data_IF_683959000778
#
_entry.id   IF_683959000778
#
_cell.length_a   1.000
_cell.length_b   1.000
_cell.length_c   1.000
_cell.angle_alpha   90.00
_cell.angle_beta   90.00
_cell.angle_gamma   90.00
#
_symmetry.space_group_name_H-M   'P 1'
#
loop_
_entity.id
_entity.type
_entity.pdbx_description
1 polymer ?
#
# COMPACT_ATOMS: atom_id res chain seq x y z
N UNK A 1 21.55 10.30 2.81
CA UNK A 1 20.93 10.87 0.83
C UNK A 1 20.39 9.84 0.53
N UNK A 2 18.97 9.84 0.33
CA UNK A 2 18.05 8.60 -0.60
C UNK A 2 18.37 9.05 -2.18
N UNK A 3 18.93 8.24 -2.85
CA UNK A 3 19.29 8.03 -4.70
C UNK A 3 17.83 7.23 -5.00
N UNK A 4 17.48 8.13 -6.54
CA UNK A 4 16.86 7.50 -7.28
C UNK A 4 17.61 7.47 -8.82
N UNK A 5 17.87 5.87 -8.62
CA UNK A 5 19.53 5.87 -9.77
C UNK A 5 20.85 6.92 -9.30
N UNK A 6 21.45 7.82 -10.24
CA UNK A 6 22.26 8.31 -9.67
C UNK A 6 22.05 9.60 -9.21
N UNK A 7 20.63 10.09 -8.87
CA UNK A 7 20.51 11.78 -8.65
C UNK A 7 19.88 11.35 -7.29
N UNK A 8 19.54 12.31 -6.35
CA UNK A 8 18.78 12.91 -5.01
C UNK A 8 17.39 12.32 -5.34
N UNK A 9 16.86 12.12 -4.78
CA UNK A 9 15.25 11.78 -5.21
C UNK A 9 14.81 12.88 -4.81
N UNK A 10 15.12 13.63 -3.46
CA UNK A 10 14.48 14.78 -3.37
C UNK A 10 15.05 16.12 -4.23
N UNK A 11 14.29 16.60 -4.74
CA UNK A 11 14.17 18.23 -5.95
C UNK A 11 14.10 17.27 -7.49
N UNK A 12 15.07 16.05 -7.07
CA UNK A 12 15.16 15.77 -8.57
C UNK A 12 13.67 14.37 -9.48
N UNK A 13 13.32 13.76 -8.20
CA UNK A 13 11.67 12.88 -8.41
C UNK A 13 11.11 13.53 -9.19
N UNK A 14 10.27 12.93 -10.72
CA UNK A 14 8.81 13.49 -10.28
C UNK A 14 7.49 12.98 -9.33
N UNK A 15 6.76 13.36 -9.21
CA UNK A 15 5.35 13.14 -8.50
C UNK A 15 5.42 11.63 -8.32
N UNK A 16 5.09 11.58 -9.45
CA UNK A 16 4.64 9.37 -9.30
C UNK A 16 6.04 8.73 -8.81
N UNK A 17 7.13 9.09 -9.03
CA UNK A 17 8.45 8.39 -9.05
C UNK A 17 8.63 8.82 -6.83
N UNK A 18 8.51 9.71 -6.81
CA UNK A 18 8.40 10.21 -5.42
C UNK A 18 7.42 9.63 -4.52
N UNK A 19 5.93 9.52 -4.66
CA UNK A 19 5.23 8.55 -3.98
C UNK A 19 5.48 7.34 -4.43
N UNK A 20 5.88 6.70 -5.52
CA UNK A 20 6.68 5.27 -5.45
C UNK A 20 7.42 5.14 -4.37
N UNK A 21 8.64 5.51 -4.64
CA UNK A 21 9.82 5.77 -3.54
C UNK A 21 9.32 5.75 -2.07
N UNK A 22 8.69 6.99 -1.40
CA UNK A 22 7.88 6.95 -0.25
C UNK A 22 7.05 5.45 0.06
N UNK A 23 6.04 4.86 -0.38
CA UNK A 23 5.66 3.70 -0.64
C UNK A 23 6.61 2.77 -0.26
N UNK A 24 7.55 2.19 -1.27
CA UNK A 24 8.71 1.61 -1.03
C UNK A 24 9.54 1.42 0.22
N UNK A 25 9.48 2.43 0.84
CA UNK A 25 10.42 2.63 2.03
C UNK A 25 9.21 2.29 3.57
N UNK A 26 8.25 2.38 2.90
CA UNK A 26 7.21 1.82 4.01
C UNK A 26 6.95 0.50 3.84
N UNK A 27 6.71 -0.10 2.78
CA UNK A 27 6.72 -1.11 2.57
C UNK A 27 8.15 -2.00 3.27
N UNK A 28 9.05 -1.64 2.95
CA UNK A 28 10.09 -1.66 4.16
C UNK A 28 10.58 -1.68 5.33
N UNK A 29 9.82 -0.48 5.49
CA UNK A 29 10.05 -0.82 7.03
C UNK A 29 8.87 -1.86 7.56
N UNK A 30 7.57 -2.12 6.91
CA UNK A 30 6.96 -3.02 7.42
C UNK A 30 7.36 -4.34 7.61
N UNK A 31 8.02 -4.96 6.51
CA UNK A 31 9.01 -6.38 6.01
C UNK A 31 10.09 -5.96 7.24
N UNK A 32 10.91 -4.97 7.90
CA UNK A 32 12.02 -5.26 8.41
C UNK A 32 11.27 -5.88 9.89
N UNK A 33 10.16 -4.69 10.26
CA UNK A 33 9.50 -4.85 11.45
C UNK A 33 8.83 -6.61 11.64
N UNK A 34 8.05 -7.14 10.72
CA UNK A 34 7.71 -8.20 10.31
C UNK A 34 8.93 -9.54 10.62
N UNK A 35 10.42 -8.88 9.98
CA UNK A 35 11.42 -9.77 10.09
C UNK A 35 11.96 -10.10 11.63
N UNK A 36 11.78 -8.66 12.39
CA UNK A 36 12.19 -8.75 13.73
C UNK A 36 10.88 -9.30 14.67
N UNK A 37 9.85 -9.47 14.44
CA UNK A 37 8.81 -9.69 15.16
C UNK A 37 8.92 -11.20 15.64
N UNK A 38 8.35 -11.49 16.98
CA UNK A 38 8.45 -12.73 17.47
C UNK A 38 6.71 -12.72 17.88
N UNK A 39 6.08 -12.07 17.51
CA UNK A 39 4.42 -12.20 17.50
C UNK A 39 3.11 -12.15 16.51
N UNK A 40 3.82 -12.47 15.39
CA UNK A 40 3.27 -12.08 13.62
C UNK A 40 3.83 -10.96 12.96
N UNK A 41 2.99 -11.31 11.61
CA UNK A 41 3.18 -10.41 10.83
C UNK A 41 2.60 -8.48 11.60
N UNK A 42 2.87 -7.73 11.41
CA UNK A 42 2.54 -6.23 11.52
C UNK A 42 1.44 -6.13 10.30
N UNK A 43 0.48 -5.25 11.00
CA UNK A 43 -1.31 -4.92 10.38
C UNK A 43 -0.64 -3.99 9.65
N UNK A 44 -0.96 -4.29 7.98
CA UNK A 44 -0.62 -2.57 7.16
C UNK A 44 -1.68 -2.19 7.05
N UNK A 45 -1.70 -0.95 6.70
CA UNK A 45 -3.12 -0.35 6.48
C UNK A 45 -2.08 0.72 5.29
N UNK A 46 -3.11 0.58 4.24
CA UNK A 46 -3.40 1.37 2.98
C UNK A 46 -4.52 2.00 3.04
N UNK A 47 -4.22 3.54 3.20
CA UNK A 47 -5.20 4.65 3.10
C UNK A 47 -5.05 5.45 1.51
N UNK A 48 -6.33 4.93 0.60
CA UNK A 48 -6.76 5.09 -0.47
C UNK A 48 -5.43 5.55 -1.37
N UNK A 49 -4.64 4.38 -1.39
CA UNK A 49 -3.30 4.41 -1.98
C UNK A 49 -3.21 4.31 -3.79
N UNK A 50 -4.78 3.52 -3.98
CA UNK A 50 -4.82 2.42 -4.97
C UNK A 50 -5.14 3.78 -5.58
N UNK A 51 -5.84 4.96 -5.40
CA UNK A 51 -6.46 5.48 -6.23
C UNK A 51 -5.15 6.65 -6.87
N UNK A 52 -4.11 6.59 -6.20
CA UNK A 52 -3.10 7.46 -6.46
C UNK A 52 -2.07 6.95 -7.78
N UNK A 53 -2.09 5.47 -7.90
CA UNK A 53 -1.78 4.34 -9.00
C UNK A 53 -2.04 4.41 -10.44
N UNK A 54 -1.46 4.42 -11.24
CA UNK A 54 -2.02 3.36 -12.28
C UNK A 54 -2.01 1.97 -12.25
N UNK A 55 -2.68 1.28 -12.88
CA UNK A 55 -2.85 -0.14 -13.01
C UNK A 55 -2.04 -0.97 -12.86
N UNK A 56 -0.55 -0.59 -13.39
CA UNK A 56 0.79 -1.54 -13.41
C UNK A 56 0.86 -1.32 -11.85
N UNK A 57 1.20 -0.03 -11.73
CA UNK A 57 1.64 -0.02 -10.21
C UNK A 57 0.43 -0.23 -9.13
N UNK A 58 -0.50 -0.61 -9.04
CA UNK A 58 -1.87 -1.15 -8.51
C UNK A 58 -1.34 -2.52 -8.40
N UNK A 59 -1.15 -3.30 -9.17
CA UNK A 59 -0.72 -4.90 -9.36
C UNK A 59 0.13 -5.20 -8.39
N UNK A 60 0.98 -4.02 -8.76
CA UNK A 60 2.50 -4.29 -8.34
C UNK A 60 2.31 -4.11 -6.52
N UNK A 61 1.71 -3.41 -5.65
CA UNK A 61 1.32 -2.92 -4.67
C UNK A 61 0.96 -4.35 -4.21
N UNK A 62 -0.25 -5.00 -4.55
CA UNK A 62 -1.35 -5.82 -4.11
C UNK A 62 -0.53 -6.91 -4.05
N UNK A 63 0.32 -7.65 -5.11
CA UNK A 63 1.80 -8.50 -5.38
C UNK A 63 2.38 -8.84 -3.86
N UNK A 64 2.84 -7.40 -3.29
CA UNK A 64 3.69 -6.70 -2.18
C UNK A 64 3.09 -7.25 -1.30
N UNK A 65 2.05 -6.86 -0.90
CA UNK A 65 1.03 -6.82 0.20
C UNK A 65 0.06 -8.29 0.55
N UNK A 66 0.36 -9.02 -0.69
CA UNK A 66 -0.34 -10.10 -0.02
C UNK A 66 0.03 -11.54 0.73
N UNK A 67 1.19 -11.30 0.74
CA UNK A 67 1.91 -12.20 1.88
C UNK A 67 1.82 -11.82 2.94
N UNK A 68 1.18 -10.59 3.48
CA UNK A 68 1.14 -9.80 4.72
C UNK A 68 -0.21 -10.82 5.48
N UNK A 69 -0.13 -11.53 6.75
CA UNK A 69 -1.22 -11.71 7.71
C UNK A 69 -2.63 -11.16 7.56
N UNK A 70 -2.42 -9.56 7.79
CA UNK A 70 -3.60 -8.41 7.10
C UNK A 70 -2.76 -7.40 7.01
N UNK A 71 -4.17 -6.70 6.28
CA UNK A 71 -4.35 -5.73 5.35
C UNK A 71 -5.62 -4.76 5.43
N UNK A 72 -5.21 -3.83 6.18
CA UNK A 72 -6.45 -3.10 5.81
C UNK A 72 -6.85 -2.01 4.83
N UNK A 73 -7.45 -1.64 3.94
CA UNK A 73 -7.46 -0.71 2.44
C UNK A 73 -8.73 -0.08 2.68
N UNK A 74 -8.75 1.27 2.14
CA UNK A 74 -9.86 2.22 2.40
C UNK A 74 -9.20 2.72 0.75
N UNK A 75 -10.90 2.61 -0.12
CA UNK A 75 -11.10 3.20 -1.33
C UNK A 75 -12.04 3.48 -1.02
N UNK A 76 -12.43 4.65 -1.85
CA UNK A 76 -13.63 5.49 -2.58
C UNK A 76 -14.39 4.79 -3.61
N UNK A 77 -13.52 3.99 -4.65
CA UNK A 77 -13.95 3.49 -5.45
C UNK A 77 -13.16 1.88 -5.54
N UNK A 78 -14.69 0.85 -5.95
CA UNK A 78 -13.72 -0.86 -6.00
C UNK A 78 -13.09 -0.93 -7.01
N UNK A 79 -12.83 -0.60 -7.77
CA UNK A 79 -12.28 -0.96 -8.94
C UNK A 79 -11.20 -0.63 -8.95
N UNK A 80 -10.70 0.77 -7.92
CA UNK A 80 -9.03 0.86 -7.39
C UNK A 80 -8.61 -0.02 -7.03
N UNK A 81 -9.29 -0.87 -6.30
CA UNK A 81 -8.33 -2.10 -5.60
C UNK A 81 -8.47 -3.50 -6.29
N UNK A 82 -7.07 -3.42 -6.89
CA UNK A 82 -6.94 -4.97 -7.69
C UNK A 82 -7.55 -6.74 -7.11
N UNK A 83 -8.32 -6.85 -7.99
CA UNK A 83 -9.26 -7.94 -7.70
C UNK A 83 -8.48 -9.54 -7.44
N UNK A 84 -6.92 -9.60 -7.42
CA UNK A 84 -5.89 -10.47 -7.00
C UNK A 84 -6.05 -10.39 -5.90
N UNK A 85 -6.20 -9.34 -5.11
CA UNK A 85 -6.68 -9.26 -3.01
C UNK A 85 -8.15 -9.36 -3.44
N UNK A 86 -8.23 -10.35 -2.57
CA UNK A 86 -9.11 -11.41 -2.05
C UNK A 86 -9.64 -10.47 -0.89
N UNK A 87 -10.86 -9.83 -0.50
CA UNK A 87 -10.85 -9.18 0.73
C UNK A 87 -11.99 -9.47 1.38
N UNK A 88 -12.45 -9.49 2.80
CA UNK A 88 -13.51 -9.18 3.05
C UNK A 88 -13.71 -7.76 3.01
N UNK A 89 -14.64 -7.44 2.35
CA UNK A 89 -15.35 -6.04 1.97
C UNK A 89 -16.51 -5.82 3.32
N UNK A 90 -16.04 -3.93 3.81
CA UNK A 90 -16.70 -3.47 4.57
C UNK A 90 -17.15 -1.75 3.52
N UNK A 91 -18.89 -1.40 3.90
CA UNK A 91 -19.44 -0.27 3.31
C UNK A 91 -19.25 0.61 4.40
N UNK A 92 -18.30 1.73 4.37
CA UNK A 92 -18.88 2.60 5.23
C UNK A 92 -19.41 3.87 5.09
N UNK A 93 -20.27 3.70 5.49
CA UNK A 93 -21.45 5.28 4.87
C UNK A 93 -21.84 5.88 6.57
N UNK A 94 -22.08 6.98 6.39
CA UNK A 94 -22.51 7.65 7.73
C UNK A 94 -22.36 7.65 9.26
N UNK A 95 -20.67 7.02 9.37
CA UNK A 95 -20.31 6.58 10.65
C UNK A 95 -20.62 5.42 10.92
N UNK A 96 -21.19 4.55 9.69
CA UNK A 96 -21.84 3.14 10.45
C UNK A 96 -20.75 2.12 9.34
N UNK A 97 -20.27 1.34 9.80
CA UNK A 97 -19.75 -0.11 8.82
C UNK A 97 -20.37 -1.13 8.85
N UNK A 98 -20.95 -1.95 7.64
CA UNK A 98 -21.56 -2.93 7.10
C UNK A 98 -20.78 -3.93 6.57
N UNK A 99 -21.21 -5.34 6.57
CA UNK A 99 -20.41 -6.36 5.70
C UNK A 99 -21.00 -6.69 4.51
N UNK A 100 -20.13 -6.58 3.29
CA UNK A 100 -21.05 -6.52 2.03
C UNK A 100 -20.77 -8.35 1.73
#
# INVERSE_FOLDING_TARGET
>A
MLLLGDLPAKGYASHGESWSYALALRLASARLLRDESKTGDPIVILDDVFAELDAGRRDRLASLVADNEQVIITAAVSEDVPTSLKATVFEVSEGSVTRV
#
